data_IF_106159679672
#
_entry.id   IF_106159679672
#
_cell.length_a   1.000
_cell.length_b   1.000
_cell.length_c   1.000
_cell.angle_alpha   90.00
_cell.angle_beta   90.00
_cell.angle_gamma   90.00
#
_symmetry.space_group_name_H-M   'P 1'
#
loop_
_entity.id
_entity.type
_entity.pdbx_description
1 polymer ?
#
# COMPACT_ATOMS: atom_id res chain seq x y z
N UNK A 1 16.78 -73.79 -53.81
CA UNK A 1 17.52 -74.47 -52.64
C UNK A 1 18.99 -74.57 -52.26
N UNK A 2 19.12 -73.41 -51.72
CA UNK A 2 20.69 -73.07 -51.64
C UNK A 2 20.47 -73.22 -50.01
N UNK A 3 21.40 -73.99 -49.20
CA UNK A 3 21.94 -74.37 -47.83
C UNK A 3 22.31 -73.33 -47.12
N UNK A 4 22.23 -72.81 -45.68
CA UNK A 4 22.80 -72.18 -45.11
C UNK A 4 23.76 -72.78 -44.06
N UNK A 5 24.80 -72.96 -44.53
CA UNK A 5 25.77 -73.67 -43.34
C UNK A 5 25.99 -73.16 -42.46
N UNK A 6 25.30 -73.45 -41.25
CA UNK A 6 25.55 -72.88 -39.74
C UNK A 6 27.04 -73.24 -39.41
N UNK A 7 27.76 -72.28 -39.34
CA UNK A 7 29.62 -72.82 -38.68
C UNK A 7 29.27 -72.61 -37.32
N UNK A 8 29.25 -74.00 -36.69
CA UNK A 8 29.35 -73.88 -35.59
C UNK A 8 29.87 -72.59 -34.84
N UNK A 9 29.52 -72.32 -33.54
CA UNK A 9 30.11 -71.43 -32.18
C UNK A 9 28.63 -71.85 -31.34
N UNK A 10 29.20 -72.36 -30.39
CA UNK A 10 28.44 -72.90 -29.38
C UNK A 10 28.71 -71.91 -28.42
N UNK A 11 27.73 -70.94 -28.53
CA UNK A 11 28.14 -70.04 -27.31
C UNK A 11 27.56 -70.58 -26.17
N UNK A 12 28.30 -71.11 -25.20
CA UNK A 12 28.04 -71.67 -24.10
C UNK A 12 28.62 -70.07 -23.21
N UNK A 13 27.78 -68.78 -22.92
CA UNK A 13 27.61 -67.69 -22.06
C UNK A 13 26.19 -67.14 -21.53
N UNK A 14 26.80 -66.69 -20.54
CA UNK A 14 25.59 -66.00 -19.45
C UNK A 14 26.09 -64.43 -20.33
N UNK A 15 25.20 -64.32 -20.83
CA UNK A 15 25.48 -63.21 -21.76
C UNK A 15 24.41 -61.85 -21.15
N UNK A 16 24.60 -61.43 -20.25
CA UNK A 16 23.88 -60.02 -19.66
C UNK A 16 24.59 -58.61 -20.66
N UNK A 17 25.62 -59.02 -21.25
CA UNK A 17 25.65 -57.47 -21.80
C UNK A 17 26.10 -57.79 -23.46
N UNK A 18 25.16 -57.90 -24.47
CA UNK A 18 25.59 -57.87 -25.77
C UNK A 18 25.88 -56.55 -26.57
N UNK A 19 27.65 -56.78 -26.17
CA UNK A 19 28.08 -55.20 -27.20
C UNK A 19 27.92 -55.46 -28.72
N UNK A 20 27.46 -55.05 -29.16
CA UNK A 20 27.28 -55.44 -31.03
C UNK A 20 28.42 -54.50 -31.28
N UNK A 21 30.12 -54.98 -31.50
CA UNK A 21 31.06 -54.19 -31.87
C UNK A 21 30.70 -54.63 -33.69
N UNK A 22 31.07 -53.92 -34.89
CA UNK A 22 31.37 -54.07 -36.16
C UNK A 22 32.76 -53.95 -36.12
N UNK A 23 33.37 -55.73 -36.36
CA UNK A 23 34.71 -55.96 -36.29
C UNK A 23 35.48 -55.24 -37.76
N UNK A 24 34.60 -54.81 -38.77
CA UNK A 24 35.10 -54.66 -39.91
C UNK A 24 34.33 -53.26 -40.63
N UNK A 25 35.23 -52.27 -41.00
CA UNK A 25 34.71 -51.11 -41.32
C UNK A 25 33.78 -51.47 -43.02
N UNK A 26 32.64 -51.14 -43.22
CA UNK A 26 31.93 -51.19 -44.42
C UNK A 26 32.98 -50.68 -45.62
N UNK A 27 33.61 -51.45 -46.62
CA UNK A 27 34.44 -51.41 -47.69
C UNK A 27 33.86 -49.86 -48.55
N UNK A 28 34.70 -49.39 -49.14
CA UNK A 28 34.69 -47.99 -49.74
C UNK A 28 33.55 -47.77 -50.68
N UNK A 29 33.46 -46.34 -50.52
CA UNK A 29 32.47 -46.47 -51.88
C UNK A 29 31.62 -44.86 -51.48
N UNK A 30 31.62 -44.93 -50.68
CA UNK A 30 30.27 -43.58 -50.64
C UNK A 30 30.62 -43.01 -49.03
N UNK A 31 31.12 -41.64 -48.99
CA UNK A 31 31.35 -41.04 -47.87
C UNK A 31 30.41 -41.25 -46.90
N UNK A 32 31.07 -41.92 -45.88
CA UNK A 32 29.72 -42.23 -44.75
C UNK A 32 30.21 -40.81 -44.11
N UNK A 33 28.40 -40.34 -44.07
CA UNK A 33 28.42 -39.05 -43.21
C UNK A 33 27.86 -39.72 -41.91
N UNK A 34 28.52 -39.02 -41.20
CA UNK A 34 28.07 -39.77 -39.41
C UNK A 34 26.93 -39.66 -38.99
N UNK A 35 25.85 -39.03 -39.86
CA UNK A 35 24.33 -39.81 -39.88
C UNK A 35 23.75 -41.18 -40.20
N UNK A 36 25.22 -41.88 -41.00
CA UNK A 36 24.29 -42.89 -41.81
C UNK A 36 24.34 -44.32 -41.12
N UNK A 37 25.25 -44.10 -40.08
CA UNK A 37 25.56 -45.29 -38.99
C UNK A 37 24.30 -44.98 -37.73
N UNK A 38 23.68 -44.06 -37.79
CA UNK A 38 22.72 -44.15 -36.63
C UNK A 38 21.16 -43.67 -37.71
N UNK A 39 21.36 -43.73 -38.71
CA UNK A 39 19.78 -43.72 -39.46
C UNK A 39 19.37 -45.12 -39.40
N UNK A 40 19.22 -45.85 -38.71
CA UNK A 40 18.19 -46.47 -38.89
C UNK A 40 17.34 -45.66 -37.93
N UNK A 41 16.40 -45.43 -38.70
CA UNK A 41 15.37 -44.22 -38.02
C UNK A 41 15.15 -44.67 -36.73
N UNK A 42 15.64 -43.55 -35.57
CA UNK A 42 15.57 -43.59 -33.98
C UNK A 42 13.64 -44.87 -34.00
N UNK A 43 12.89 -44.49 -34.67
CA UNK A 43 11.69 -45.16 -34.80
C UNK A 43 12.07 -47.00 -34.59
N UNK A 44 13.18 -47.40 -34.86
CA UNK A 44 13.72 -48.70 -34.97
C UNK A 44 14.32 -49.66 -34.05
N UNK A 45 15.07 -48.62 -33.74
CA UNK A 45 16.02 -48.86 -32.53
C UNK A 45 15.60 -48.98 -31.04
N UNK A 46 15.02 -47.65 -30.71
CA UNK A 46 14.07 -47.57 -29.51
C UNK A 46 12.44 -48.84 -29.74
N UNK A 47 12.17 -49.25 -30.77
CA UNK A 47 11.14 -50.40 -30.92
C UNK A 47 11.22 -51.76 -30.14
N UNK A 48 12.73 -52.14 -30.83
CA UNK A 48 13.73 -53.79 -30.50
C UNK A 48 13.57 -53.42 -29.22
N UNK A 49 13.92 -52.35 -28.46
CA UNK A 49 14.31 -52.25 -26.75
C UNK A 49 12.81 -52.27 -26.24
N UNK A 50 11.92 -52.06 -26.28
CA UNK A 50 10.31 -52.00 -25.33
C UNK A 50 9.50 -53.45 -25.73
N UNK A 51 9.78 -54.00 -26.01
CA UNK A 51 9.21 -55.99 -26.43
C UNK A 51 9.75 -56.41 -25.14
N UNK A 52 10.63 -56.33 -24.51
CA UNK A 52 11.60 -57.04 -23.61
C UNK A 52 11.70 -55.92 -22.40
N UNK A 53 10.77 -56.45 -21.74
CA UNK A 53 10.35 -55.99 -19.97
C UNK A 53 11.41 -55.58 -18.69
N UNK A 54 13.25 -54.74 -19.30
CA UNK A 54 13.60 -54.46 -18.94
C UNK A 54 14.17 -53.16 -19.24
N UNK A 55 14.29 -52.13 -18.04
CA UNK A 55 14.63 -50.55 -18.85
C UNK A 55 15.89 -50.40 -19.65
N UNK A 56 15.59 -50.07 -20.43
CA UNK A 56 16.89 -50.29 -21.90
C UNK A 56 16.93 -48.12 -21.60
N UNK A 57 18.58 -48.70 -20.72
CA UNK A 57 19.38 -47.32 -20.64
C UNK A 57 19.59 -46.92 -21.93
N UNK A 58 19.51 -45.30 -22.33
CA UNK A 58 19.51 -44.31 -23.42
C UNK A 58 20.45 -43.77 -22.80
N UNK A 59 21.56 -44.18 -23.19
CA UNK A 59 22.95 -43.24 -23.11
C UNK A 59 22.96 -42.13 -24.08
N UNK A 60 22.73 -40.95 -23.62
CA UNK A 60 22.92 -39.55 -24.74
C UNK A 60 24.32 -38.94 -24.15
N UNK A 61 24.79 -39.34 -25.13
CA UNK A 61 26.43 -39.02 -25.24
C UNK A 61 26.71 -37.37 -25.32
N UNK A 62 26.85 -36.65 -24.45
CA UNK A 62 26.89 -34.96 -24.84
C UNK A 62 28.13 -34.79 -25.64
N UNK A 63 27.76 -35.15 -26.77
CA UNK A 63 28.68 -34.29 -28.09
C UNK A 63 28.50 -32.85 -27.70
N UNK A 64 29.38 -32.03 -28.58
CA UNK A 64 29.80 -30.64 -28.69
C UNK A 64 28.49 -30.16 -29.30
N UNK A 65 27.33 -30.85 -29.85
CA UNK A 65 26.08 -30.28 -30.49
C UNK A 65 25.18 -30.29 -29.24
N UNK A 66 24.50 -29.45 -29.19
CA UNK A 66 23.36 -29.20 -28.28
C UNK A 66 22.02 -30.15 -28.43
N UNK A 67 21.54 -30.67 -27.31
CA UNK A 67 20.07 -31.35 -27.49
C UNK A 67 19.20 -30.60 -28.32
N UNK A 68 18.83 -30.56 -29.29
CA UNK A 68 17.54 -29.68 -29.89
C UNK A 68 16.48 -30.36 -29.92
N UNK A 69 15.54 -30.19 -29.18
CA UNK A 69 14.65 -30.41 -29.32
C UNK A 69 13.08 -29.99 -30.13
N UNK A 70 12.37 -30.61 -31.28
CA UNK A 70 11.53 -29.62 -32.00
C UNK A 70 10.66 -29.36 -30.85
N UNK A 71 9.92 -28.35 -32.08
CA UNK A 71 8.45 -27.94 -30.93
C UNK A 71 7.33 -29.05 -30.79
N UNK A 72 6.52 -28.72 -29.41
CA UNK A 72 5.76 -29.85 -29.63
C UNK A 72 6.02 -31.20 -29.20
N UNK A 73 7.04 -31.17 -28.97
CA UNK A 73 7.79 -32.52 -28.27
C UNK A 73 8.03 -32.26 -26.68
N UNK A 74 7.27 -33.60 -25.70
CA UNK A 74 7.42 -33.41 -24.71
C UNK A 74 8.48 -33.97 -24.00
N UNK A 75 9.42 -33.34 -23.11
CA UNK A 75 9.80 -33.98 -22.14
C UNK A 75 9.62 -34.26 -20.91
N UNK A 76 9.54 -35.78 -20.15
CA UNK A 76 8.57 -36.03 -19.22
C UNK A 76 9.95 -36.55 -18.63
N UNK A 77 9.38 -36.29 -17.38
CA UNK A 77 10.33 -36.90 -16.26
C UNK A 77 9.63 -37.71 -15.07
N UNK A 78 10.04 -38.66 -14.41
CA UNK A 78 8.88 -39.37 -13.47
C UNK A 78 8.79 -41.05 -13.87
N UNK A 79 8.51 -41.79 -13.17
CA UNK A 79 7.75 -43.19 -13.51
C UNK A 79 6.46 -43.11 -14.63
N UNK A 80 5.75 -42.53 -14.03
CA UNK A 80 4.20 -42.29 -14.95
C UNK A 80 4.58 -41.17 -15.46
N UNK A 81 5.66 -39.52 -15.45
CA UNK A 81 5.61 -39.06 -16.49
C UNK A 81 5.04 -37.45 -15.17
N UNK A 82 5.44 -37.63 -13.65
CA UNK A 82 5.26 -37.04 -13.27
C UNK A 82 5.29 -35.09 -13.05
N UNK A 83 6.27 -34.88 -13.92
CA UNK A 83 6.24 -33.53 -14.41
C UNK A 83 6.54 -33.62 -16.22
N UNK A 84 6.38 -32.80 -16.97
CA UNK A 84 6.56 -32.16 -18.14
C UNK A 84 6.90 -31.25 -18.52
N UNK A 85 8.18 -31.19 -19.75
CA UNK A 85 8.42 -29.60 -20.06
C UNK A 85 7.89 -29.87 -21.51
N UNK A 86 7.55 -28.43 -22.16
CA UNK A 86 7.18 -28.93 -23.96
C UNK A 86 7.36 -27.18 -24.50
N UNK A 87 7.94 -27.20 -25.68
CA UNK A 87 8.21 -25.75 -26.21
C UNK A 87 6.33 -25.86 -27.02
N UNK A 88 5.42 -25.36 -27.13
CA UNK A 88 4.59 -25.18 -27.61
C UNK A 88 4.26 -24.38 -28.90
N UNK A 89 3.98 -24.92 -29.95
CA UNK A 89 4.43 -23.83 -31.36
C UNK A 89 2.53 -23.21 -31.60
N UNK A 90 1.87 -23.69 -31.36
CA UNK A 90 0.73 -23.61 -31.50
C UNK A 90 -0.36 -22.24 -30.75
N UNK A 91 0.57 -22.15 -29.00
CA UNK A 91 -0.01 -20.93 -27.65
C UNK A 91 -1.64 -22.21 -27.25
N UNK A 92 -2.19 -21.61 -26.62
CA UNK A 92 -3.68 -22.37 -26.25
C UNK A 92 -4.23 -21.19 -25.49
N UNK A 93 -5.42 -21.30 -25.71
CA UNK A 93 -6.30 -20.33 -25.31
C UNK A 93 -6.67 -20.14 -23.56
N UNK A 94 -7.07 -19.31 -22.46
CA UNK A 94 -8.01 -19.57 -21.75
C UNK A 94 -8.78 -20.82 -21.28
N UNK A 95 -8.08 -21.59 -20.39
CA UNK A 95 -8.76 -23.25 -20.07
C UNK A 95 -8.67 -24.13 -21.27
N UNK A 96 -7.80 -24.07 -22.03
CA UNK A 96 -7.66 -24.65 -23.18
C UNK A 96 -6.68 -25.98 -22.32
N UNK A 97 -7.10 -27.47 -22.32
CA UNK A 97 -6.17 -28.19 -21.85
C UNK A 97 -5.38 -28.38 -23.26
N UNK A 98 -3.94 -28.51 -23.20
CA UNK A 98 -2.97 -29.28 -23.53
C UNK A 98 -2.81 -30.71 -23.50
N UNK A 99 -3.08 -31.73 -23.95
CA UNK A 99 -2.96 -33.64 -23.25
C UNK A 99 -1.85 -34.01 -23.11
N UNK A 100 -1.58 -34.45 -21.71
CA UNK A 100 -0.35 -35.11 -21.66
C UNK A 100 0.58 -33.90 -20.88
N UNK A 101 -0.06 -32.49 -20.96
CA UNK A 101 0.73 -31.67 -20.67
C UNK A 101 -0.17 -30.80 -18.91
N UNK A 102 -1.30 -30.80 -19.52
CA UNK A 102 -2.38 -29.99 -18.31
C UNK A 102 -2.93 -31.49 -17.79
N UNK A 103 -3.50 -31.18 -16.48
CA UNK A 103 -3.74 -32.54 -15.91
C UNK A 103 -5.82 -31.54 -15.72
N UNK A 104 -6.35 -32.61 -15.30
CA UNK A 104 -7.80 -31.81 -15.16
C UNK A 104 -8.54 -31.02 -16.49
N UNK A 105 -9.14 -30.41 -15.55
CA UNK A 105 -10.10 -28.88 -15.64
C UNK A 105 -9.45 -28.22 -15.53
N UNK A 106 -8.33 -26.96 -16.46
CA UNK A 106 -7.35 -26.29 -15.82
C UNK A 106 -8.04 -24.73 -15.65
N UNK A 107 -7.77 -23.91 -15.00
CA UNK A 107 -8.38 -22.45 -14.87
C UNK A 107 -6.98 -21.53 -14.77
N UNK A 108 -6.35 -21.52 -15.97
CA UNK A 108 -5.27 -20.85 -16.39
C UNK A 108 -5.94 -19.87 -17.38
N UNK A 109 -5.25 -18.74 -17.58
CA UNK A 109 -4.64 -17.92 -19.00
C UNK A 109 -4.14 -18.71 -20.46
N UNK A 110 -4.45 -17.86 -21.23
CA UNK A 110 -3.79 -17.74 -22.46
C UNK A 110 -2.83 -18.15 -22.55
N UNK A 111 -1.93 -19.21 -23.26
CA UNK A 111 -0.69 -18.87 -23.87
C UNK A 111 0.14 -18.54 -24.70
N UNK A 112 0.54 -18.09 -25.23
CA UNK A 112 1.63 -17.38 -27.23
C UNK A 112 1.77 -18.30 -27.57
N UNK A 113 1.78 -18.27 -28.82
CA UNK A 113 2.83 -19.32 -29.57
C UNK A 113 4.24 -19.24 -29.00
N UNK A 114 4.93 -20.48 -28.89
CA UNK A 114 6.38 -20.61 -28.44
C UNK A 114 6.27 -20.60 -27.52
N UNK A 115 5.60 -20.81 -26.21
CA UNK A 115 5.69 -20.73 -24.77
C UNK A 115 6.47 -22.14 -24.39
N UNK A 116 7.53 -21.34 -23.61
CA UNK A 116 7.65 -22.88 -22.62
C UNK A 116 7.10 -23.08 -21.22
N UNK A 117 6.61 -24.53 -21.63
CA UNK A 117 5.66 -24.76 -20.50
C UNK A 117 6.57 -25.82 -19.52
N UNK A 118 6.81 -25.63 -18.39
CA UNK A 118 6.87 -26.71 -17.38
C UNK A 118 5.54 -26.90 -16.39
N UNK A 119 4.89 -28.21 -16.31
CA UNK A 119 3.97 -28.55 -15.74
C UNK A 119 4.31 -30.05 -15.23
N UNK A 120 3.67 -29.34 -13.93
CA UNK A 120 3.02 -31.22 -12.41
C UNK A 120 2.16 -31.61 -13.18
N UNK A 121 2.37 -32.75 -13.41
CA UNK A 121 1.12 -33.81 -14.07
C UNK A 121 0.29 -34.60 -13.17
N UNK A 122 0.72 -34.52 -11.91
CA UNK A 122 0.43 -35.21 -10.62
C UNK A 122 -0.68 -34.62 -9.98
N UNK A 123 -1.93 -35.08 -9.88
CA UNK A 123 -2.97 -34.52 -9.06
C UNK A 123 -1.98 -34.45 -7.55
N UNK A 124 -2.07 -33.01 -7.12
CA UNK A 124 -1.73 -32.46 -5.72
C UNK A 124 -0.17 -32.41 -5.60
N UNK A 125 0.49 -32.52 -6.85
CA UNK A 125 1.89 -32.45 -6.92
C UNK A 125 2.40 -30.98 -6.84
N UNK A 126 3.14 -30.29 -6.10
CA UNK A 126 4.03 -29.34 -5.61
C UNK A 126 5.10 -29.02 -6.39
N UNK A 127 5.22 -27.69 -6.86
CA UNK A 127 6.46 -27.64 -7.52
C UNK A 127 7.68 -26.69 -6.90
N UNK A 128 8.84 -27.03 -6.18
CA UNK A 128 9.71 -26.17 -5.63
C UNK A 128 10.90 -25.48 -6.34
N UNK A 129 11.40 -24.70 -6.56
CA UNK A 129 12.20 -23.82 -6.89
C UNK A 129 13.54 -23.57 -5.83
N UNK A 130 14.45 -23.96 -6.02
CA UNK A 130 15.13 -23.63 -4.85
C UNK A 130 16.50 -23.48 -5.16
N UNK A 131 17.23 -22.21 -4.90
CA UNK A 131 18.77 -21.62 -5.22
C UNK A 131 19.64 -21.97 -3.83
N UNK A 132 21.16 -21.98 -4.76
CA UNK A 132 21.77 -22.32 -3.51
C UNK A 132 22.30 -21.25 -2.86
N UNK A 133 22.60 -21.64 -1.66
CA UNK A 133 23.27 -20.05 -0.93
C UNK A 133 24.23 -20.60 -0.08
N UNK A 134 25.97 -20.33 -0.36
CA UNK A 134 26.73 -20.88 0.18
C UNK A 134 27.19 -21.99 0.57
N UNK A 135 26.16 -23.24 0.12
CA UNK A 135 26.28 -24.67 0.08
C UNK A 135 24.81 -24.69 1.13
N UNK A 136 23.52 -24.09 1.41
CA UNK A 136 22.39 -24.45 1.51
C UNK A 136 21.43 -24.44 0.24
N UNK A 137 20.59 -25.17 -0.04
CA UNK A 137 19.44 -24.39 -0.95
C UNK A 137 18.39 -23.74 -0.09
N UNK A 138 18.02 -23.10 -0.41
CA UNK A 138 16.49 -21.93 0.20
C UNK A 138 15.62 -22.07 -1.10
N UNK A 139 14.23 -21.49 -0.99
CA UNK A 139 13.02 -22.24 -1.95
C UNK A 139 13.13 -20.23 -2.41
N UNK A 140 13.31 -20.16 -3.17
CA UNK A 140 13.04 -19.46 -4.15
C UNK A 140 11.23 -18.70 -4.66
N UNK A 141 10.64 -19.97 -4.78
CA UNK A 141 9.40 -19.71 -5.45
C UNK A 141 9.21 -21.63 -5.47
N UNK A 142 7.56 -21.60 -4.17
CA UNK A 142 7.13 -22.63 -4.22
C UNK A 142 5.49 -22.62 -4.17
N UNK A 143 4.98 -23.51 -5.72
CA UNK A 143 3.77 -23.15 -5.89
C UNK A 143 3.25 -24.85 -5.12
N UNK A 144 2.47 -24.72 -3.86
CA UNK A 144 1.49 -25.80 -3.20
C UNK A 144 0.46 -25.69 -4.21
N UNK A 145 -0.06 -27.22 -4.46
CA UNK A 145 -0.92 -27.27 -5.46
C UNK A 145 -2.57 -27.74 -4.30
N UNK A 146 -1.95 -28.74 -3.60
CA UNK A 146 -3.12 -28.93 -2.44
C UNK A 146 -3.58 -27.57 -1.66
N UNK A 147 -2.90 -26.47 -1.47
CA UNK A 147 -4.03 -25.30 -1.03
C UNK A 147 -3.90 -24.33 -1.96
N UNK A 148 -3.77 -24.22 -3.52
CA UNK A 148 -3.61 -23.28 -4.21
C UNK A 148 -2.48 -21.85 -3.46
N UNK A 149 -1.57 -22.51 -2.97
CA UNK A 149 -0.57 -21.15 -2.68
C UNK A 149 0.28 -21.20 -3.39
N UNK A 150 1.01 -20.01 -3.82
CA UNK A 150 2.64 -19.51 -4.06
C UNK A 150 2.79 -18.72 -3.13
N UNK A 151 4.30 -19.87 -2.54
CA UNK A 151 5.19 -18.61 -1.54
C UNK A 151 6.43 -18.28 -2.56
N UNK A 152 6.78 -17.47 -2.21
CA UNK A 152 8.16 -16.28 -2.89
C UNK A 152 9.06 -16.45 -1.60
N UNK A 153 9.92 -16.82 -1.83
CA UNK A 153 11.43 -16.30 -1.05
C UNK A 153 10.95 -17.33 0.47
N UNK A 154 10.36 -18.42 0.69
CA UNK A 154 10.84 -18.66 2.18
C UNK A 154 11.94 -19.16 2.50
N UNK A 155 12.41 -18.57 3.79
CA UNK A 155 13.48 -18.59 4.16
C UNK A 155 15.06 -17.56 3.86
N UNK A 156 14.41 -16.80 2.72
CA UNK A 156 14.55 -15.85 2.66
C UNK A 156 14.58 -14.75 3.40
N UNK A 157 15.68 -13.38 3.79
CA UNK A 157 15.63 -12.59 4.80
C UNK A 157 14.82 -11.12 3.83
N UNK A 158 14.36 -11.25 2.66
CA UNK A 158 13.27 -10.41 1.86
C UNK A 158 13.32 -10.37 0.66
N UNK A 159 11.67 -10.09 0.39
CA UNK A 159 11.88 -10.07 -1.32
C UNK A 159 11.15 -8.76 -1.43
N UNK A 160 12.19 -8.40 -2.58
CA UNK A 160 12.03 -7.29 -3.64
C UNK A 160 11.61 -7.10 -4.64
N UNK A 161 10.20 -6.30 -4.93
CA UNK A 161 9.87 -5.91 -6.47
C UNK A 161 10.70 -4.70 -6.86
N UNK A 162 11.42 -4.83 -7.50
CA UNK A 162 12.12 -3.41 -8.14
C UNK A 162 11.76 -3.04 -9.60
N UNK A 163 11.55 -2.22 -10.12
CA UNK A 163 11.28 -1.90 -12.18
C UNK A 163 12.43 -0.75 -11.99
N UNK A 164 13.71 -0.78 -12.95
CA UNK A 164 14.04 0.32 -13.64
C UNK A 164 15.35 0.63 -12.33
N UNK A 165 15.64 -0.63 -11.94
CA UNK A 165 16.61 -0.18 -10.21
C UNK A 165 16.01 0.20 -9.01
N UNK A 166 14.95 0.77 -8.68
CA UNK A 166 14.08 1.47 -8.30
C UNK A 166 13.41 0.37 -7.29
N UNK A 167 13.31 -0.10 -6.12
CA UNK A 167 12.98 -0.25 -5.26
C UNK A 167 11.25 0.29 -5.32
N UNK A 168 10.10 -0.94 -5.30
CA UNK A 168 8.60 -0.36 -5.25
C UNK A 168 7.86 -0.85 -4.53
N UNK A 169 8.39 -2.21 -3.71
CA UNK A 169 7.70 -2.79 -2.79
C UNK A 169 9.01 -3.78 -2.06
N UNK A 170 8.69 -3.81 -0.72
CA UNK A 170 9.65 -5.05 0.36
C UNK A 170 8.91 -5.17 1.36
N UNK A 171 9.22 -6.39 1.39
CA UNK A 171 8.42 -7.42 2.23
C UNK A 171 9.67 -7.59 2.86
N UNK A 172 9.14 -7.48 4.93
CA UNK A 172 10.58 -8.08 5.26
C UNK A 172 9.23 -8.77 6.82
N UNK A 173 10.28 -9.67 7.23
CA UNK A 173 9.11 -10.13 8.34
C UNK A 173 8.80 -9.59 9.50
N UNK A 174 6.99 -9.27 9.81
CA UNK A 174 7.08 -7.96 10.53
C UNK A 174 6.61 -6.60 9.90
N UNK A 175 6.89 -5.88 8.89
CA UNK A 175 6.43 -4.90 8.22
C UNK A 175 6.56 -4.97 6.56
N UNK A 176 5.07 -4.58 6.42
CA UNK A 176 5.15 -4.40 4.99
C UNK A 176 5.58 -2.71 4.96
N UNK A 177 6.33 -2.10 4.45
CA UNK A 177 7.12 -1.18 4.42
C UNK A 177 6.67 -0.83 2.59
N UNK A 178 5.58 -0.21 2.06
CA UNK A 178 5.74 0.69 1.18
C UNK A 178 7.13 1.93 0.97
N UNK A 179 8.01 1.26 0.80
CA UNK A 179 9.42 2.45 0.69
C UNK A 179 9.74 3.05 -0.85
N UNK A 180 8.64 3.08 -1.34
CA UNK A 180 9.43 4.27 -2.38
C UNK A 180 8.81 5.82 -2.22
N UNK A 181 10.06 6.41 -1.77
CA UNK A 181 10.19 8.23 -1.81
C UNK A 181 9.58 8.37 -0.27
N UNK A 182 11.12 9.24 0.10
CA UNK A 182 10.87 9.84 1.62
C UNK A 182 9.78 10.64 1.58
N UNK A 183 9.23 10.88 0.67
CA UNK A 183 7.57 11.54 0.92
C UNK A 183 6.27 10.42 -0.20
N UNK A 184 5.52 10.23 0.52
CA UNK A 184 4.65 10.10 0.01
C UNK A 184 3.89 10.95 -0.29
N UNK A 185 3.99 10.91 -1.78
CA UNK A 185 3.18 12.08 -2.56
C UNK A 185 1.88 11.93 -3.70
N UNK A 186 0.84 11.70 -3.06
CA UNK A 186 -0.20 11.01 -4.11
C UNK A 186 -0.28 12.78 -4.27
N UNK A 187 -0.19 12.85 -6.26
CA UNK A 187 -0.57 13.70 -6.92
C UNK A 187 -2.00 13.59 -7.51
N UNK A 188 -2.50 13.01 -6.74
CA UNK A 188 -3.63 12.38 -7.13
C UNK A 188 -4.32 11.17 -6.00
N UNK A 189 -5.12 11.56 -5.13
CA UNK A 189 -5.47 10.36 -4.48
C UNK A 189 -5.41 11.07 -2.68
N UNK A 190 -6.23 10.46 -1.68
CA UNK A 190 -6.45 10.68 -0.41
C UNK A 190 -5.53 9.78 0.20
N UNK A 191 -4.86 9.81 1.01
CA UNK A 191 -4.48 8.73 1.97
C UNK A 191 -5.00 8.52 2.90
N UNK A 192 -5.83 7.51 2.58
CA UNK A 192 -6.69 7.03 4.25
C UNK A 192 -5.91 6.51 4.61
N UNK A 193 -5.65 6.40 6.08
CA UNK A 193 -4.67 5.63 7.27
C UNK A 193 -6.25 5.02 7.94
N UNK A 194 -6.78 4.38 7.51
CA UNK A 194 -8.58 3.78 7.76
C UNK A 194 -7.35 2.57 9.31
N UNK A 195 -8.66 2.35 10.28
CA UNK A 195 -8.85 2.93 11.56
C UNK A 195 -8.57 2.57 12.91
N UNK A 196 -8.50 1.03 12.49
CA UNK A 196 -7.91 0.77 14.16
C UNK A 196 -6.38 0.26 14.61
N UNK A 197 -5.80 1.50 13.70
CA UNK A 197 -4.23 1.83 14.25
C UNK A 197 -4.13 3.02 14.65
N UNK A 198 -3.13 3.60 15.38
CA UNK A 198 -3.09 4.89 15.98
C UNK A 198 -2.01 5.19 15.06
N UNK A 199 -2.08 6.34 14.56
CA UNK A 199 -1.45 7.17 13.60
C UNK A 199 -0.27 8.18 14.41
N UNK A 200 1.11 7.22 14.64
CA UNK A 200 1.51 8.07 15.77
C UNK A 200 2.46 9.15 14.63
N UNK A 201 2.42 10.42 15.03
CA UNK A 201 3.25 11.60 14.18
C UNK A 201 4.48 12.29 15.47
N UNK A 202 5.36 11.56 15.29
CA UNK A 202 6.31 12.01 16.25
C UNK A 202 7.23 13.28 16.44
N UNK A 203 6.80 13.73 14.85
CA UNK A 203 7.20 15.49 14.59
C UNK A 203 5.98 15.96 14.31
N UNK A 204 6.52 17.61 14.47
CA UNK A 204 5.19 18.48 13.83
C UNK A 204 4.66 18.09 13.00
N UNK A 205 3.20 18.50 12.53
CA UNK A 205 2.63 18.44 11.48
C UNK A 205 2.37 19.72 10.80
N UNK A 206 3.36 19.58 9.51
CA UNK A 206 2.91 21.13 8.81
C UNK A 206 1.80 20.77 7.71
N UNK A 207 1.01 22.05 7.93
CA UNK A 207 0.05 22.42 7.28
C UNK A 207 0.47 23.10 6.32
N UNK A 208 0.46 23.48 5.19
CA UNK A 208 0.97 24.58 3.95
C UNK A 208 -0.47 25.60 4.34
N UNK A 209 0.17 27.03 4.00
CA UNK A 209 -1.17 27.89 3.39
C UNK A 209 -2.04 27.55 2.98
N UNK A 210 -3.65 27.47 3.00
CA UNK A 210 -4.69 27.53 2.15
C UNK A 210 -4.40 26.10 1.85
N UNK A 211 -5.00 25.33 2.77
CA UNK A 211 -4.79 24.17 3.27
C UNK A 211 -5.74 23.79 5.04
N UNK A 212 -6.37 23.04 5.00
CA UNK A 212 -7.38 22.45 6.29
C UNK A 212 -6.66 21.18 6.86
N UNK A 213 -6.47 21.23 7.74
CA UNK A 213 -6.57 20.51 8.69
C UNK A 213 -8.51 20.01 9.19
N UNK A 214 -8.97 18.99 8.89
CA UNK A 214 -9.95 18.73 9.29
C UNK A 214 -9.93 17.76 10.56
N UNK A 215 -10.70 17.80 11.60
CA UNK A 215 -11.05 16.96 12.67
C UNK A 215 -12.18 16.44 12.56
N UNK A 216 -12.75 15.18 12.99
CA UNK A 216 -13.74 14.36 12.98
C UNK A 216 -14.11 13.59 11.62
N UNK A 217 -15.46 13.09 11.12
CA UNK A 217 -15.75 12.08 10.21
C UNK A 217 -16.27 13.04 9.30
N UNK A 218 -16.20 14.32 9.83
CA UNK A 218 -17.59 15.12 8.51
C UNK A 218 -16.57 16.19 8.81
N UNK A 219 -15.09 16.61 8.85
CA UNK A 219 -14.44 18.09 8.83
C UNK A 219 -15.50 18.73 10.17
N UNK A 220 -15.82 18.36 11.25
CA UNK A 220 -16.67 18.85 12.29
C UNK A 220 -15.75 20.06 13.05
N UNK A 221 -14.44 19.91 12.97
CA UNK A 221 -13.58 20.94 13.48
C UNK A 221 -12.67 21.45 12.26
N UNK A 222 -11.99 22.51 12.18
CA UNK A 222 -11.21 22.95 10.94
C UNK A 222 -10.41 23.98 11.31
N UNK A 223 -8.89 23.91 11.10
CA UNK A 223 -7.98 24.98 11.59
C UNK A 223 -7.23 24.99 10.16
N UNK A 224 -7.74 25.98 9.79
CA UNK A 224 -7.30 27.01 8.31
C UNK A 224 -6.21 27.97 8.76
N UNK A 225 -5.09 28.12 7.67
CA UNK A 225 -4.11 29.03 7.64
C UNK A 225 -4.59 29.81 6.56
N UNK A 226 -4.76 31.39 6.08
CA UNK A 226 -5.31 32.21 5.24
C UNK A 226 -3.67 32.50 4.50
N UNK A 227 -3.41 32.74 3.26
CA UNK A 227 -2.59 34.08 2.50
C UNK A 227 -2.92 35.33 2.14
N UNK A 228 -4.16 34.74 1.83
CA UNK A 228 -5.19 36.48 1.13
C UNK A 228 -6.27 36.70 2.16
N UNK A 229 -6.62 38.31 1.71
CA UNK A 229 -7.65 39.09 2.80
C UNK A 229 -8.87 38.30 2.43
N UNK A 230 -9.95 38.21 3.58
CA UNK A 230 -10.92 37.51 2.80
C UNK A 230 -11.71 38.96 3.19
N UNK A 231 -12.98 39.21 2.00
CA UNK A 231 -13.50 40.56 2.09
C UNK A 231 -14.34 40.35 3.31
N UNK A 232 -15.51 40.89 3.82
CA UNK A 232 -16.41 41.21 4.73
C UNK A 232 -17.37 40.01 3.74
N UNK A 233 -18.24 38.97 4.64
CA UNK A 233 -19.26 38.68 4.14
C UNK A 233 -18.68 37.54 2.78
N UNK A 234 -17.66 37.09 2.18
CA UNK A 234 -16.97 36.43 1.91
C UNK A 234 -16.66 34.79 2.35
N UNK A 235 -17.58 33.86 1.75
CA UNK A 235 -17.74 32.58 2.82
C UNK A 235 -16.31 31.82 2.24
N UNK A 236 -15.65 30.98 3.02
CA UNK A 236 -14.66 29.81 2.58
C UNK A 236 -15.04 28.21 2.74
N UNK A 237 -15.39 28.33 1.31
CA UNK A 237 -16.12 26.63 0.82
C UNK A 237 -15.12 25.79 2.36
N UNK A 238 -16.46 24.91 3.03
CA UNK A 238 -15.42 24.15 4.17
C UNK A 238 -14.60 24.21 5.38
N UNK A 239 -14.73 25.66 5.45
CA UNK A 239 -14.24 26.37 6.55
C UNK A 239 -15.26 27.42 7.24
N UNK A 240 -15.98 28.28 6.42
CA UNK A 240 -17.49 28.72 6.64
C UNK A 240 -18.49 28.73 6.73
N UNK A 241 -19.25 28.10 7.43
CA UNK A 241 -20.81 27.52 6.52
C UNK A 241 -21.69 28.45 6.45
N UNK A 242 -22.78 28.61 6.11
CA UNK A 242 -24.21 29.35 5.61
C UNK A 242 -23.90 30.67 5.15
N UNK A 243 -24.51 31.43 5.57
CA UNK A 243 -24.24 33.04 4.95
C UNK A 243 -23.97 34.29 6.51
N UNK A 244 -22.38 34.30 6.27
CA UNK A 244 -21.91 34.70 7.61
C UNK A 244 -21.89 36.46 7.19
N UNK A 245 -22.11 36.83 8.67
CA UNK A 245 -22.23 38.20 8.60
C UNK A 245 -20.59 38.77 9.06
N UNK A 246 -19.51 38.53 9.03
CA UNK A 246 -18.32 38.48 9.61
C UNK A 246 -17.61 39.68 8.85
N UNK A 247 -16.77 40.62 9.55
CA UNK A 247 -15.69 41.46 9.04
C UNK A 247 -14.72 41.00 8.43
N UNK A 248 -13.97 42.00 7.38
CA UNK A 248 -13.11 41.38 6.88
C UNK A 248 -12.12 40.79 7.38
N UNK A 249 -11.33 40.00 7.42
CA UNK A 249 -10.17 39.22 7.47
C UNK A 249 -9.56 39.51 7.17
N UNK A 250 -8.06 39.72 8.04
CA UNK A 250 -6.61 39.77 7.44
C UNK A 250 -6.10 38.80 6.69
N UNK A 251 -4.63 38.89 5.98
CA UNK A 251 -4.21 37.80 5.34
C UNK A 251 -2.96 37.31 6.79
N UNK A 252 -2.88 35.84 6.51
CA UNK A 252 -2.39 35.28 7.78
C UNK A 252 -2.76 35.31 9.12
N UNK A 253 -3.94 35.80 9.11
CA UNK A 253 -5.07 34.56 10.33
C UNK A 253 -5.33 33.30 10.36
N UNK A 254 -5.35 32.96 12.05
CA UNK A 254 -5.76 31.78 12.28
C UNK A 254 -7.31 32.04 12.45
N UNK A 255 -7.82 30.74 11.55
CA UNK A 255 -9.31 30.60 11.39
C UNK A 255 -9.89 29.23 12.47
N UNK A 256 -9.94 28.79 13.27
CA UNK A 256 -10.44 27.67 13.74
C UNK A 256 -11.86 27.78 13.85
N UNK A 257 -12.87 26.89 13.50
CA UNK A 257 -14.13 27.08 13.25
C UNK A 257 -14.51 25.12 13.20
N UNK A 258 -16.10 25.50 14.04
CA UNK A 258 -16.85 24.77 14.05
C UNK A 258 -17.73 24.44 12.62
N UNK A 259 -17.69 23.91 12.10
CA UNK A 259 -18.46 23.85 10.95
C UNK A 259 -19.81 23.08 11.00
N UNK A 260 -20.50 22.59 12.25
CA UNK A 260 -21.70 22.41 12.48
C UNK A 260 -22.29 23.37 12.89
N UNK A 261 -23.86 23.51 12.31
CA UNK A 261 -24.76 24.34 12.19
C UNK A 261 -25.09 25.00 13.68
N UNK A 262 -24.67 24.11 15.02
CA UNK A 262 -25.35 24.75 16.13
C UNK A 262 -24.03 24.22 17.15
N UNK A 263 -22.69 24.69 17.01
CA UNK A 263 -21.52 24.16 17.16
C UNK A 263 -20.74 25.07 18.09
N UNK A 264 -21.02 24.48 19.56
CA UNK A 264 -19.86 25.76 20.23
C UNK A 264 -18.74 25.58 19.99
N UNK A 265 -18.12 26.68 20.36
CA UNK A 265 -16.61 26.61 20.30
C UNK A 265 -16.40 26.81 21.67
N UNK A 266 -14.80 25.58 22.30
CA UNK A 266 -15.05 25.51 23.89
C UNK A 266 -13.54 25.85 23.86
N UNK A 267 -12.73 26.68 24.86
CA UNK A 267 -11.57 26.61 25.55
C UNK A 267 -11.41 26.26 26.88
N UNK A 268 -10.68 25.12 27.26
CA UNK A 268 -10.65 24.01 28.53
C UNK A 268 -8.93 24.38 28.58
N UNK A 269 -9.18 24.50 30.66
CA UNK A 269 -7.48 24.02 30.83
C UNK A 269 -7.59 23.06 31.85
N UNK A 270 -6.57 22.93 32.37
CA UNK A 270 -6.71 21.76 33.74
C UNK A 270 -5.89 22.27 34.91
N UNK A 271 -7.02 22.02 35.51
CA UNK A 271 -6.43 22.51 37.30
C UNK A 271 -5.59 20.97 37.44
N UNK A 272 -5.38 20.40 37.02
CA UNK A 272 -4.25 19.20 37.65
C UNK A 272 -5.81 17.75 38.07
N UNK A 273 -6.79 17.94 37.74
CA UNK A 273 -7.46 16.75 37.86
C UNK A 273 -8.71 16.87 37.12
N UNK A 274 -9.33 18.44 36.82
CA UNK A 274 -10.57 18.56 36.08
C UNK A 274 -10.36 19.64 34.92
N UNK A 275 -11.30 19.38 33.78
CA UNK A 275 -11.14 20.56 32.54
C UNK A 275 -12.13 22.05 33.23
N UNK A 276 -11.13 22.93 33.22
CA UNK A 276 -12.42 24.30 33.58
C UNK A 276 -12.61 24.95 32.18
N UNK A 277 -13.57 25.06 32.27
CA UNK A 277 -14.04 26.35 31.52
C UNK A 277 -13.50 27.95 30.86
N UNK A 278 -12.42 28.32 30.50
CA UNK A 278 -12.06 29.72 29.93
C UNK A 278 -13.02 30.62 29.11
N UNK A 279 -13.06 29.67 28.17
CA UNK A 279 -13.70 30.74 27.08
C UNK A 279 -14.52 29.70 26.19
N UNK A 280 -16.28 30.22 26.54
CA UNK A 280 -16.60 29.85 25.23
C UNK A 280 -17.30 30.43 24.54
N UNK A 281 -17.26 30.50 23.26
CA UNK A 281 -18.44 30.54 21.90
C UNK A 281 -19.84 29.91 21.81
N UNK A 282 -20.75 30.33 22.00
CA UNK A 282 -22.28 29.50 22.22
C UNK A 282 -23.12 30.42 20.83
N UNK A 283 -22.46 29.26 19.89
CA UNK A 283 -22.98 30.16 18.47
C UNK A 283 -24.74 30.09 18.49
N UNK A 284 -25.45 29.51 19.56
CA UNK A 284 -26.66 29.28 18.71
C UNK A 284 -27.72 30.43 19.35
N UNK A 285 -27.10 31.11 20.94
CA UNK A 285 -27.39 33.00 21.23
C UNK A 285 -26.30 33.99 20.69
N UNK A 286 -25.68 33.56 19.96
CA UNK A 286 -24.33 34.39 19.67
C UNK A 286 -23.69 35.08 21.16
N UNK A 287 -22.93 34.35 21.94
CA UNK A 287 -22.59 34.91 23.49
C UNK A 287 -21.34 34.20 23.30
N UNK A 288 -20.53 34.92 23.94
CA UNK A 288 -18.94 35.18 24.41
C UNK A 288 -18.86 34.78 26.07
N UNK A 289 -18.88 33.88 26.59
CA UNK A 289 -18.88 33.35 28.29
C UNK A 289 -17.30 33.22 28.64
N UNK A 290 -16.90 34.22 29.24
CA UNK A 290 -15.84 33.78 30.08
C UNK A 290 -15.67 33.64 31.53
N UNK A 291 -15.31 32.42 31.92
CA UNK A 291 -15.04 31.57 32.94
C UNK A 291 -15.82 31.35 33.62
N UNK A 292 -16.72 30.47 32.86
CA UNK A 292 -17.83 29.56 33.12
C UNK A 292 -17.56 29.07 34.81
N UNK A 293 -18.53 28.65 35.66
CA UNK A 293 -18.10 28.27 37.10
C UNK A 293 -17.13 28.76 37.72
N UNK A 294 -15.90 29.79 37.08
CA UNK A 294 -15.07 30.59 38.03
C UNK A 294 -15.90 31.06 38.86
N UNK A 295 -15.46 31.40 40.10
CA UNK A 295 -16.25 32.13 40.83
C UNK A 295 -15.69 33.61 40.42
N UNK A 296 -14.80 34.23 39.54
CA UNK A 296 -14.04 35.43 39.55
C UNK A 296 -13.93 35.82 38.20
N UNK A 297 -14.15 36.54 37.20
CA UNK A 297 -13.75 36.40 35.64
C UNK A 297 -13.60 38.27 36.11
N UNK A 298 -11.84 37.94 35.39
CA UNK A 298 -11.50 39.67 35.67
C UNK A 298 -10.66 39.59 34.49
N UNK A 299 -11.18 41.13 34.31
CA UNK A 299 -11.13 41.83 33.22
C UNK A 299 -9.75 42.84 33.86
N UNK A 300 -8.63 42.69 33.44
CA UNK A 300 -7.55 44.07 33.37
C UNK A 300 -7.12 44.25 32.32
N UNK A 301 -8.03 45.84 32.40
CA UNK A 301 -7.46 47.19 31.62
C UNK A 301 -6.48 47.48 32.02
N UNK A 302 -5.03 47.12 31.65
CA UNK A 302 -3.51 47.42 32.02
C UNK A 302 -3.36 47.40 33.66
N UNK A 303 -2.57 47.26 33.97
CA UNK A 303 -2.04 46.78 35.54
C UNK A 303 -3.06 47.37 36.80
N UNK A 304 -3.83 48.42 36.32
CA UNK A 304 -4.58 48.63 37.57
C UNK A 304 -6.05 48.91 37.19
N UNK A 305 -6.54 49.00 36.38
CA UNK A 305 -8.24 48.70 36.00
C UNK A 305 -8.64 47.51 35.89
N UNK A 306 -9.58 47.12 37.21
CA UNK A 306 -10.54 46.10 37.02
C UNK A 306 -11.73 45.86 36.93
N UNK A 307 -12.31 45.13 35.91
CA UNK A 307 -14.10 44.92 36.15
C UNK A 307 -14.02 43.76 36.17
N UNK A 308 -14.65 43.24 37.23
CA UNK A 308 -14.78 42.20 37.77
C UNK A 308 -16.45 41.71 37.95
N UNK A 309 -16.77 40.40 37.72
CA UNK A 309 -18.14 40.34 38.49
C UNK A 309 -17.99 39.42 39.43
N UNK A 310 -18.98 39.60 40.09
CA UNK A 310 -19.37 38.92 41.94
C UNK A 310 -20.54 38.09 41.62
N UNK A 311 -20.84 37.60 40.48
CA UNK A 311 -21.98 36.70 39.98
C UNK A 311 -23.19 37.52 40.65
N UNK A 312 -23.27 38.74 41.07
CA UNK A 312 -24.84 39.86 40.60
C UNK A 312 -25.02 40.95 40.16
N UNK A 313 -23.07 41.30 39.62
CA UNK A 313 -23.34 42.62 38.67
C UNK A 313 -21.85 42.58 38.28
N UNK A 314 -21.84 43.48 37.23
CA UNK A 314 -20.50 43.80 37.03
C UNK A 314 -19.75 45.36 37.78
N UNK A 315 -18.88 45.49 38.42
CA UNK A 315 -17.99 46.85 38.82
C UNK A 315 -16.80 47.15 38.48
N UNK A 316 -16.30 48.12 38.53
CA UNK A 316 -14.77 48.59 38.67
C UNK A 316 -14.36 48.36 39.97
N UNK A 317 -13.49 47.63 40.58
CA UNK A 317 -12.83 47.61 41.39
C UNK A 317 -11.38 47.86 41.48
N UNK A 318 -11.05 48.28 42.70
CA UNK A 318 -9.69 49.28 43.16
C UNK A 318 -9.64 50.68 42.22
N UNK A 319 -10.39 51.25 41.46
CA UNK A 319 -10.16 52.43 41.09
C UNK A 319 -10.66 52.85 42.49
N UNK A 320 -9.96 54.16 42.27
CA UNK A 320 -10.55 55.34 43.31
C UNK A 320 -11.57 55.76 42.70
N UNK A 321 -12.97 55.94 43.42
CA UNK A 321 -14.26 56.10 42.54
C UNK A 321 -13.49 57.85 41.77
N UNK A 322 -13.73 57.93 40.13
CA UNK A 322 -14.01 59.25 40.34
C UNK A 322 -14.86 59.88 40.83
N UNK A 323 -14.91 60.84 41.44
CA UNK A 323 -15.86 61.40 42.58
C UNK A 323 -16.67 62.00 42.29
N UNK A 324 -17.54 60.89 42.95
CA UNK A 324 -19.20 61.03 42.22
C UNK A 324 -19.23 62.11 42.43
N UNK A 325 -19.75 63.19 41.61
CA UNK A 325 -20.04 64.37 41.28
C UNK A 325 -20.96 64.46 42.41
N UNK A 326 -20.42 65.16 43.85
CA UNK A 326 -21.10 65.39 45.24
C UNK A 326 -21.66 66.56 45.08
N UNK A 327 -22.83 66.55 44.47
CA UNK A 327 -23.75 67.26 44.85
C UNK A 327 -23.17 69.00 44.40
N UNK A 328 -23.00 69.29 43.51
CA UNK A 328 -23.19 70.78 42.71
C UNK A 328 -24.20 71.12 44.24
N UNK A 329 -23.89 72.13 44.63
CA UNK A 329 -25.01 72.14 45.64
C UNK A 329 -25.47 73.74 44.53
N UNK A 330 -26.27 73.29 44.10
CA UNK A 330 -27.08 74.49 43.44
C UNK A 330 -28.19 74.46 44.14
N UNK A 331 -28.02 75.90 45.23
CA UNK A 331 -28.14 76.65 46.06
C UNK A 331 -29.59 77.52 45.12
N UNK A 332 -30.81 78.07 45.15
CA UNK A 332 -31.50 78.70 45.26
C UNK A 332 -30.71 79.97 44.10
N UNK A 333 -29.89 79.87 44.81
CA UNK A 333 -29.15 81.30 44.04
C UNK A 333 -28.44 81.57 42.66
N UNK A 334 -27.88 79.85 42.83
CA UNK A 334 -26.27 79.15 41.57
C UNK A 334 -27.72 79.29 40.55
N UNK A 335 -28.98 78.48 40.80
CA UNK A 335 -30.45 78.17 39.85
C UNK A 335 -31.03 79.63 39.48
N UNK A 336 -30.85 80.36 40.25
CA UNK A 336 -31.27 81.84 39.70
C UNK A 336 -30.57 82.71 39.49
N UNK A 337 -28.75 82.74 39.20
CA UNK A 337 -28.16 82.89 38.71
C UNK A 337 -27.76 82.78 37.25
N UNK A 338 -27.99 81.39 36.92
CA UNK A 338 -28.07 80.93 35.71
C UNK A 338 -29.53 80.48 34.60
N UNK A 339 -30.37 81.04 35.92
CA UNK A 339 -31.93 80.81 34.78
C UNK A 339 -31.74 82.36 34.41
N UNK A 340 -31.61 83.67 35.26
CA UNK A 340 -31.14 85.07 34.91
C UNK A 340 -30.34 85.52 33.54
N UNK A 341 -28.97 84.58 33.79
CA UNK A 341 -27.76 84.53 32.57
C UNK A 341 -28.77 84.15 31.02
N UNK A 342 -29.10 83.00 31.37
CA UNK A 342 -30.43 82.79 30.39
C UNK A 342 -31.49 83.17 29.64
N UNK A 343 -31.67 84.25 30.24
CA UNK A 343 -32.32 85.24 29.93
C UNK A 343 -33.88 84.43 30.17
N UNK A 344 -34.57 83.39 31.01
CA UNK A 344 -35.47 82.61 31.04
C UNK A 344 -36.38 83.60 32.05
N UNK A 345 -35.73 84.71 32.85
CA UNK A 345 -36.66 84.84 33.83
C UNK A 345 -35.56 86.07 34.49
N UNK A 346 -36.55 87.54 34.87
CA UNK A 346 -35.59 88.51 35.37
C UNK A 346 -34.78 88.30 36.74
N UNK A 347 -34.02 89.26 37.03
CA UNK A 347 -33.01 89.02 37.56
C UNK A 347 -33.61 89.53 39.33
#
# INVERSE_FOLDING_TARGET
>A
MTSLQSSGVIHVANEKHHYYRQDSAPGGGTPLNVGDLWSDTTTNLVKRCTNSSTPTFLSIEGGTAPLILNDDVLLKGGDDGDWVAVLNSAGLAADDELTDVIEGTSDHQGTAANSFILSNITDDGDMLFLVSDGGNSKEFLFADADVARLTLGWGMTSLEFGLGGAKEMIYTTGAMAFQQATAISTTTGHLNLSPNGKVVITKGVRINNNQVFGLGNNEDGVIFMRTTVLAADDELTNVIVGTSDHQGVAAKSLIISNVTDDGDMLFLVSDGGNSLEMLRFDADVATADLGFAALITKFMAASTTLIEGNGTGLGFFATTPAAQPTSVAVDAAGIHAALVTLGLITA
#
